data_IF_675669186341
#
_entry.id   IF_675669186341
#
_cell.length_a   1.000
_cell.length_b   1.000
_cell.length_c   1.000
_cell.angle_alpha   90.00
_cell.angle_beta   90.00
_cell.angle_gamma   90.00
#
_symmetry.space_group_name_H-M   'P 1'
#
loop_
_entity.id
_entity.type
_entity.pdbx_description
1 polymer ?
#
# COMPACT_ATOMS: atom_id res chain seq x y z
N UNK A 1 14.73 15.71 -21.49
CA UNK A 1 14.61 15.79 -20.27
C UNK A 1 14.82 14.30 -19.61
N UNK A 2 15.42 14.14 -18.55
CA UNK A 2 15.86 13.03 -17.85
C UNK A 2 14.39 12.84 -17.13
N UNK A 3 14.01 11.75 -16.67
CA UNK A 3 12.77 11.30 -15.86
C UNK A 3 13.37 11.44 -14.88
N UNK A 4 12.46 11.65 -14.01
CA UNK A 4 12.04 11.44 -12.35
C UNK A 4 12.41 10.42 -11.89
N UNK A 5 12.63 9.54 -10.86
CA UNK A 5 12.72 8.81 -9.97
C UNK A 5 11.71 8.43 -9.05
N UNK A 6 10.95 7.39 -8.76
CA UNK A 6 10.01 6.99 -8.39
C UNK A 6 10.47 5.53 -7.37
N UNK A 7 9.73 5.58 -6.25
CA UNK A 7 9.93 4.55 -5.38
C UNK A 7 8.41 4.06 -4.90
N UNK A 8 7.99 2.40 -5.22
CA UNK A 8 6.97 2.25 -4.90
C UNK A 8 6.80 1.22 -3.82
N UNK A 9 6.38 1.81 -2.83
CA UNK A 9 5.63 0.49 -1.52
C UNK A 9 4.77 1.36 -0.36
N UNK A 10 3.88 0.34 -0.04
CA UNK A 10 2.95 1.14 0.80
C UNK A 10 3.87 1.08 2.12
N UNK A 11 3.51 2.32 3.04
CA UNK A 11 3.91 2.35 4.53
C UNK A 11 2.34 3.23 5.46
N UNK A 12 2.29 2.13 6.80
CA UNK A 12 1.00 2.38 7.35
C UNK A 12 0.46 3.88 7.68
N UNK A 13 -0.46 4.09 6.88
CA UNK A 13 -1.53 5.29 7.47
C UNK A 13 -0.57 6.28 6.34
N UNK A 14 -0.02 6.25 5.31
CA UNK A 14 0.78 7.17 4.40
C UNK A 14 -0.32 7.50 3.65
N UNK A 15 -1.63 6.63 3.07
CA UNK A 15 -2.61 6.84 2.15
C UNK A 15 -2.07 7.32 0.62
N UNK A 16 -0.81 6.95 0.45
CA UNK A 16 -0.51 6.51 -1.30
C UNK A 16 0.76 5.12 -1.03
N UNK A 17 1.17 5.40 -2.33
CA UNK A 17 2.89 4.16 -2.53
C UNK A 17 3.46 4.68 -3.24
N UNK A 18 3.27 5.73 -3.89
CA UNK A 18 4.34 6.23 -4.65
C UNK A 18 5.48 7.82 -3.88
N UNK A 19 6.64 7.20 -3.84
CA UNK A 19 7.39 8.32 -3.12
C UNK A 19 8.82 8.78 -4.13
N UNK A 20 9.29 10.16 -3.92
CA UNK A 20 10.40 10.34 -4.58
C UNK A 20 11.64 9.52 -3.67
N UNK A 21 12.22 9.41 -5.32
CA UNK A 21 13.53 8.38 -5.00
C UNK A 21 14.74 8.96 -5.28
N UNK A 22 14.95 10.46 -5.62
CA UNK A 22 15.79 11.44 -5.73
C UNK A 22 15.45 12.62 -5.66
N UNK A 23 16.43 13.62 -4.88
CA UNK A 23 16.66 14.91 -4.65
C UNK A 23 15.48 15.71 -5.99
N UNK A 24 15.98 15.52 -6.76
CA UNK A 24 14.91 16.90 -7.59
C UNK A 24 14.27 15.95 -7.95
N UNK A 25 13.35 14.95 -8.10
CA UNK A 25 11.86 14.29 -7.85
C UNK A 25 11.14 14.76 -6.88
N UNK A 26 12.35 14.36 -5.23
CA UNK A 26 11.76 15.37 -4.49
C UNK A 26 11.18 16.71 -3.96
N UNK A 27 12.39 17.75 -4.99
CA UNK A 27 12.05 18.98 -5.01
C UNK A 27 10.99 19.51 -5.94
N UNK A 28 10.81 18.78 -6.81
CA UNK A 28 9.96 18.84 -7.68
C UNK A 28 7.86 18.65 -7.09
N UNK A 29 8.29 17.53 -6.60
CA UNK A 29 6.93 17.07 -5.59
C UNK A 29 6.88 16.92 -4.28
N UNK A 30 7.83 17.68 -3.69
CA UNK A 30 8.17 16.94 -2.66
C UNK A 30 7.99 15.77 -1.20
N UNK A 31 7.39 15.91 -0.34
CA UNK A 31 7.92 14.95 0.76
C UNK A 31 6.21 14.23 1.10
N UNK A 32 6.20 12.94 1.57
CA UNK A 32 5.16 11.97 1.32
C UNK A 32 5.20 10.99 0.21
N UNK A 33 4.09 10.31 0.49
CA UNK A 33 3.35 9.57 -1.06
C UNK A 33 2.79 11.09 -1.68
N UNK A 34 3.14 10.58 -3.12
CA UNK A 34 3.16 11.99 -3.80
C UNK A 34 2.29 11.51 -5.14
N UNK A 35 1.24 10.94 -4.82
CA UNK A 35 -0.19 10.14 -5.26
C UNK A 35 -1.01 10.20 -4.19
N UNK A 36 -0.87 10.46 -2.98
CA UNK A 36 -2.07 10.75 -1.82
C UNK A 36 -2.38 12.28 -2.08
N UNK A 37 -3.80 12.79 -1.65
CA UNK A 37 -4.16 13.86 -1.36
C UNK A 37 -4.07 13.99 -0.19
N UNK A 38 -4.14 15.36 0.18
CA UNK A 38 -4.40 15.47 2.25
C UNK A 38 -5.86 15.87 2.11
N UNK A 39 -6.19 15.58 3.26
CA UNK A 39 -7.98 15.28 4.21
C UNK A 39 -7.91 16.41 5.23
N UNK A 40 -9.30 17.00 5.77
CA UNK A 40 -9.14 17.22 6.78
C UNK A 40 -10.06 15.78 7.57
N UNK A 41 -10.26 15.96 9.34
CA UNK A 41 -10.91 15.11 9.87
C UNK A 41 -12.45 14.74 9.69
N UNK A 42 -12.82 15.56 8.56
CA UNK A 42 -14.40 15.20 8.04
C UNK A 42 -13.88 14.80 6.56
N UNK A 43 -13.01 14.56 6.30
CA UNK A 43 -12.70 13.66 4.73
C UNK A 43 -13.06 14.59 3.35
N UNK A 44 -12.41 15.64 3.87
CA UNK A 44 -12.71 17.20 2.59
C UNK A 44 -11.28 17.31 2.34
N UNK A 45 -11.07 16.72 1.01
CA UNK A 45 -10.04 17.28 0.14
C UNK A 45 -9.77 18.47 0.61
N UNK A 46 -7.90 18.70 1.35
CA UNK A 46 -7.07 20.01 1.42
C UNK A 46 -6.40 20.54 0.64
N UNK A 47 -6.04 19.27 0.08
CA UNK A 47 -4.75 19.33 -1.57
C UNK A 47 -5.06 18.20 -2.23
N UNK A 48 -4.93 18.51 -3.39
CA UNK A 48 -4.86 17.69 -4.45
C UNK A 48 -3.85 16.58 -4.52
N UNK A 49 -3.67 15.30 -4.82
CA UNK A 49 -2.51 14.42 -5.47
C UNK A 49 -1.40 15.12 -6.13
N UNK A 50 -0.33 15.23 -6.47
CA UNK A 50 0.78 15.98 -6.87
C UNK A 50 1.05 15.06 -8.47
N UNK A 51 0.87 14.23 -8.27
CA UNK A 51 0.63 12.88 -9.26
C UNK A 51 -0.80 12.31 -9.01
N UNK A 52 -1.43 12.85 -9.81
CA UNK A 52 -2.65 12.69 -9.88
C UNK A 52 -2.56 11.02 -10.84
N UNK A 53 -3.05 10.16 -10.33
CA UNK A 53 -3.40 8.51 -11.00
C UNK A 53 -4.67 8.97 -11.91
N UNK A 54 -4.95 7.41 -12.94
CA UNK A 54 -6.14 7.17 -13.35
C UNK A 54 -6.87 6.88 -12.43
N UNK A 55 -8.58 6.96 -12.49
CA UNK A 55 -9.93 6.22 -11.91
C UNK A 55 -9.68 5.19 -11.14
N UNK A 56 -8.96 4.00 -11.93
CA UNK A 56 -8.82 3.03 -11.95
C UNK A 56 -7.42 2.35 -11.12
N UNK A 57 -6.29 3.45 -10.87
CA UNK A 57 -4.96 3.25 -10.09
C UNK A 57 -5.28 3.59 -8.77
N UNK A 58 -6.20 4.59 -9.00
CA UNK A 58 -6.10 5.85 -7.62
C UNK A 58 -7.25 4.20 -6.82
N UNK A 59 -8.55 3.94 -7.41
CA UNK A 59 -9.24 2.34 -6.40
C UNK A 59 -8.28 1.30 -6.51
N UNK A 60 -7.36 0.81 -6.75
CA UNK A 60 -6.53 -0.46 -6.74
C UNK A 60 -5.58 0.00 -5.60
N UNK A 61 -5.01 1.05 -5.57
CA UNK A 61 -4.17 1.81 -4.32
C UNK A 61 -5.13 2.02 -2.96
N UNK A 62 -6.08 2.47 -3.38
CA UNK A 62 -7.16 3.00 -2.06
C UNK A 62 -7.58 1.14 -1.43
N UNK A 63 -7.77 -0.07 -2.16
CA UNK A 63 -7.79 -0.79 -2.00
C UNK A 63 -6.83 -1.79 -1.42
N UNK A 64 -5.60 -1.79 -2.35
CA UNK A 64 -4.80 -2.10 -1.62
C UNK A 64 -4.06 -1.31 0.25
N UNK A 65 -4.21 0.01 -0.35
CA UNK A 65 -3.67 0.56 0.97
C UNK A 65 -4.76 -0.02 2.03
N UNK A 66 -6.13 -0.11 2.26
CA UNK A 66 -6.90 -0.54 3.47
C UNK A 66 -6.16 -2.06 3.49
N UNK A 67 -5.95 -2.39 2.95
CA UNK A 67 -5.90 -4.28 2.91
C UNK A 67 -4.54 -4.08 3.35
N UNK A 68 -3.06 -3.46 3.12
CA UNK A 68 -2.03 -3.46 3.75
C UNK A 68 -2.05 -2.80 5.28
N UNK A 69 -3.01 -1.63 5.71
CA UNK A 69 -3.19 -1.53 6.74
C UNK A 69 -3.69 -2.78 8.01
N UNK A 70 -4.05 -4.00 7.68
CA UNK A 70 -4.29 -4.92 8.41
C UNK A 70 -3.28 -5.79 8.35
N UNK A 71 -2.39 -5.76 7.96
CA UNK A 71 -1.04 -6.67 7.64
C UNK A 71 -0.43 -6.65 8.94
N UNK A 72 0.00 -5.73 10.06
CA UNK A 72 0.41 -5.88 11.44
C UNK A 72 -0.86 -6.57 12.12
N UNK A 73 0.42 -7.06 13.03
CA UNK A 73 -0.51 -8.23 14.10
C UNK A 73 -1.52 -6.97 14.81
N UNK A 74 -2.68 -7.88 14.87
CA UNK A 74 -3.71 -6.11 16.15
C UNK A 74 -3.48 -6.40 17.67
N UNK A 75 -2.66 -7.38 17.77
CA UNK A 75 -2.25 -7.19 19.58
C UNK A 75 -1.13 -6.63 19.46
N UNK A 76 0.13 -7.26 18.91
CA UNK A 76 1.38 -6.42 18.79
C UNK A 76 1.70 -6.75 17.63
N UNK A 77 2.40 -5.35 17.00
CA UNK A 77 2.58 -5.21 15.59
C UNK A 77 4.09 -6.13 15.01
N UNK A 78 4.68 -6.31 15.78
CA UNK A 78 6.10 -7.14 15.71
C UNK A 78 5.92 -8.73 15.48
N UNK A 79 4.61 -8.81 16.31
CA UNK A 79 3.94 -10.45 16.06
C UNK A 79 3.41 -10.78 14.78
N UNK A 80 3.39 -12.01 14.96
CA UNK A 80 3.18 -12.58 13.21
C UNK A 80 1.76 -12.29 12.52
N UNK A 81 1.93 -11.91 11.49
CA UNK A 81 0.76 -11.36 10.83
C UNK A 81 -0.18 -12.62 10.46
N UNK A 82 -1.27 -12.06 10.61
CA UNK A 82 -2.56 -13.35 10.92
C UNK A 82 -3.20 -13.64 8.99
N UNK A 83 -2.08 -12.95 8.62
CA UNK A 83 -2.82 -13.03 6.96
C UNK A 83 -2.25 -14.77 6.30
N UNK A 84 -3.37 -15.45 5.82
CA UNK A 84 -3.19 -16.62 5.58
C UNK A 84 -1.55 -16.37 4.19
N UNK A 85 -1.29 -17.79 4.11
CA UNK A 85 -0.65 -17.89 2.27
C UNK A 85 -1.82 -17.65 1.20
N UNK A 86 -2.93 -17.72 1.34
CA UNK A 86 -3.73 -17.22 0.54
C UNK A 86 -4.52 -15.81 0.40
N UNK A 87 -4.63 -15.26 1.18
CA UNK A 87 -4.57 -13.70 1.50
C UNK A 87 -3.00 -13.14 0.97
N UNK A 88 -2.00 -13.33 1.00
CA UNK A 88 -0.75 -12.68 0.44
C UNK A 88 -0.50 -13.05 -0.46
N UNK A 89 -1.16 -14.32 -1.24
CA UNK A 89 -0.48 -14.61 -2.73
C UNK A 89 -1.86 -13.57 -3.59
N UNK A 90 -3.19 -13.14 -3.22
CA UNK A 90 -4.06 -11.96 -3.53
C UNK A 90 -3.64 -10.52 -3.79
N UNK A 91 -2.89 -10.44 -2.31
CA UNK A 91 -2.69 -9.14 -2.17
C UNK A 91 -1.50 -8.85 -3.02
N UNK A 92 -0.30 -9.97 -3.04
CA UNK A 92 0.59 -9.65 -4.24
C UNK A 92 0.35 -9.80 -5.70
N UNK A 93 -0.51 -10.14 -6.28
CA UNK A 93 -0.85 -10.35 -7.69
C UNK A 93 -1.74 -8.94 -7.46
N UNK A 94 -2.36 -7.88 -6.85
CA UNK A 94 -2.70 -6.89 -6.76
C UNK A 94 -1.44 -5.93 -6.77
N UNK A 95 -0.83 -6.15 -6.12
CA UNK A 95 0.75 -5.02 -6.17
C UNK A 95 0.58 -5.20 -7.38
N UNK A 96 1.38 -6.10 -8.15
CA UNK A 96 1.90 -6.15 -9.41
C UNK A 96 0.86 -5.52 -10.26
N UNK A 97 -0.42 -5.79 -10.14
CA UNK A 97 -1.29 -5.25 -11.38
C UNK A 97 -1.34 -3.86 -11.28
N UNK A 98 -0.80 -3.21 -9.53
CA UNK A 98 -0.90 -2.14 -9.32
C UNK A 98 0.59 -1.28 -9.77
N UNK A 99 1.50 -2.02 -10.11
CA UNK A 99 2.99 -1.11 -10.20
C UNK A 99 2.82 -1.24 -11.70
N UNK A 100 2.19 -2.53 -12.46
CA UNK A 100 1.82 -2.27 -14.09
C UNK A 100 1.15 -1.32 -14.43
N UNK A 101 0.31 -0.65 -13.91
CA UNK A 101 -0.71 -0.06 -14.19
C UNK A 101 -0.12 1.10 -14.44
N UNK A 102 0.89 1.76 -13.20
CA UNK A 102 1.64 2.81 -13.11
C UNK A 102 2.39 3.37 -13.56
N UNK A 103 3.13 1.75 -14.21
CA UNK A 103 4.57 2.20 -15.06
C UNK A 103 3.77 2.50 -16.63
N UNK A 104 2.47 2.07 -17.22
CA UNK A 104 2.34 2.10 -18.23
C UNK A 104 1.59 4.11 -18.11
N UNK A 105 0.71 4.45 -16.69
CA UNK A 105 0.64 5.36 -16.61
C UNK A 105 2.03 6.49 -16.54
N UNK A 106 2.90 6.49 -15.99
CA UNK A 106 3.86 7.08 -15.58
C UNK A 106 4.92 7.45 -15.98
N UNK A 107 5.17 6.30 -16.90
CA UNK A 107 6.59 5.34 -17.41
C UNK A 107 7.32 6.04 -18.44
N UNK A 108 6.58 7.73 -19.11
CA UNK A 108 6.94 8.18 -19.74
C UNK A 108 7.90 9.67 -18.94
N UNK A 109 7.82 9.61 -17.78
CA UNK A 109 8.33 11.24 -17.45
C UNK A 109 8.91 10.37 -15.80
N UNK A 110 8.26 9.14 -15.82
CA UNK A 110 9.21 8.19 -14.47
C UNK A 110 9.61 7.26 -14.35
N UNK A 111 10.96 6.67 -13.91
CA UNK A 111 11.12 5.39 -13.63
C UNK A 111 10.56 4.71 -12.11
N UNK A 112 9.97 3.62 -12.61
CA UNK A 112 9.28 3.35 -10.97
C UNK A 112 10.38 2.17 -10.70
N UNK A 113 11.10 2.39 -9.47
CA UNK A 113 11.74 0.98 -8.51
C UNK A 113 10.19 0.63 -7.51
N UNK A 114 10.36 -0.93 -7.36
CA UNK A 114 9.89 -1.36 -6.68
C UNK A 114 9.98 -2.03 -5.39
N UNK A 115 9.64 -1.59 -4.60
CA UNK A 115 10.31 -1.86 -3.23
C UNK A 115 9.33 -2.03 -1.90
N UNK A 116 7.90 -2.52 -3.21
CA UNK A 116 7.59 -3.33 -1.62
C UNK A 116 7.77 -4.93 -1.63
N UNK A 117 7.72 -5.27 -0.68
CA UNK A 117 7.86 -6.80 -0.22
C UNK A 117 6.65 -7.33 -0.38
N UNK A 118 7.17 -8.45 -1.50
CA UNK A 118 5.85 -9.23 -1.43
C UNK A 118 5.64 -10.34 0.04
N UNK A 119 4.35 -10.17 -0.01
CA UNK A 119 4.38 -11.22 1.29
C UNK A 119 4.27 -12.72 1.43
N UNK A 120 4.39 -13.25 2.77
CA UNK A 120 4.14 -14.50 2.63
C UNK A 120 3.32 -15.11 4.22
N UNK A 121 2.70 -16.37 4.60
CA UNK A 121 2.30 -16.75 5.41
C UNK A 121 3.25 -16.38 6.38
N UNK A 122 3.40 -16.35 7.52
CA UNK A 122 4.60 -15.83 8.70
C UNK A 122 4.64 -17.58 9.31
N UNK A 123 6.13 -18.01 9.06
CA UNK A 123 5.96 -19.35 9.65
C UNK A 123 5.30 -19.30 11.02
N UNK A 124 5.44 -18.86 11.52
CA UNK A 124 5.57 -18.56 13.45
C UNK A 124 3.84 -18.45 13.28
N UNK A 125 2.99 -18.20 12.77
CA UNK A 125 1.80 -18.29 12.29
C UNK A 125 1.10 -19.30 13.41
N UNK A 126 1.28 -20.36 12.58
CA UNK A 126 0.52 -21.72 13.44
C UNK A 126 0.70 -21.45 15.34
N UNK A 127 1.68 -21.60 15.83
CA UNK A 127 2.25 -21.51 16.99
C UNK A 127 2.02 -20.44 17.81
N UNK A 128 1.72 -19.19 17.11
CA UNK A 128 1.03 -18.02 17.34
C UNK A 128 -0.24 -18.52 17.87
N UNK A 129 -0.92 -18.62 16.69
CA UNK A 129 -2.39 -19.08 16.77
C UNK A 129 -2.85 -19.71 17.76
N UNK A 130 -2.43 -20.94 18.47
CA UNK A 130 -2.10 -21.93 19.02
C UNK A 130 -2.34 -21.27 20.66
N UNK A 131 -1.22 -20.53 21.09
CA UNK A 131 -0.73 -19.97 21.98
C UNK A 131 -1.57 -18.26 22.40
N UNK A 132 -2.84 -17.94 21.30
CA UNK A 132 -3.52 -17.12 21.20
C UNK A 132 -5.25 -17.50 21.00
N UNK A 133 -5.89 -18.20 21.66
CA UNK A 133 -7.01 -19.05 21.18
C UNK A 133 -8.42 -18.17 20.69
N UNK A 134 -8.07 -16.69 21.03
CA UNK A 134 -8.93 -15.89 20.59
C UNK A 134 -8.91 -15.28 19.29
N UNK A 135 -7.56 -15.63 18.69
CA UNK A 135 -7.42 -15.37 17.34
C UNK A 135 -7.56 -16.22 16.31
N UNK A 136 -7.46 -15.84 14.94
CA UNK A 136 -7.89 -16.76 13.90
C UNK A 136 -6.95 -16.16 12.87
N UNK A 137 -6.54 -17.05 11.30
CA UNK A 137 -6.58 -16.77 10.72
C UNK A 137 -6.87 -15.69 9.68
N UNK A 138 -6.64 -14.88 8.75
CA UNK A 138 -7.36 -14.12 7.96
C UNK A 138 -7.24 -14.42 6.92
N UNK A 139 -8.27 -15.17 5.98
CA UNK A 139 -7.88 -15.37 4.48
C UNK A 139 -8.28 -14.09 4.04
N UNK A 140 -9.51 -13.17 4.62
CA UNK A 140 -9.66 -12.18 3.66
C UNK A 140 -9.80 -10.79 4.61
N UNK A 141 -9.51 -9.55 3.82
CA UNK A 141 -9.64 -8.72 4.51
C UNK A 141 -10.51 -7.84 4.20
N UNK A 142 -12.16 -7.84 5.08
CA UNK A 142 -13.41 -7.27 4.81
C UNK A 142 -13.20 -5.63 5.69
N UNK A 143 -13.56 -4.55 4.16
CA UNK A 143 -13.97 -3.35 4.63
C UNK A 143 -15.35 -3.11 5.83
N UNK A 144 -15.28 -2.50 6.75
CA UNK A 144 -16.53 -2.50 7.05
C UNK A 144 -17.32 -1.57 6.36
N UNK A 145 -18.47 -1.95 6.13
CA UNK A 145 -19.87 -1.07 5.48
C UNK A 145 -20.62 -0.31 6.23
N UNK A 146 -20.20 0.84 6.38
CA UNK A 146 -21.21 1.59 7.12
C UNK A 146 -22.21 1.57 6.60
N UNK A 147 -23.54 1.00 7.11
CA UNK A 147 -24.75 1.02 6.64
C UNK A 147 -25.58 2.57 7.21
#
# INVERSE_FOLDING_TARGET
MTKGALRFFFDHGAGGCLWAGDEDTRARLGVGPVDAGSFDLKGRVLSPARLPLSAAAQRLRDDLGFQHSRYLNPLYPPDPSLWSQALCDRFNADVDRLLALLRRELGGDYDITDEQPRYAEDPRLADYLAKNPGLKVMDRVTRPTIG
#
